data_IF_120778526460
#
_entry.id   IF_120778526460
#
_cell.length_a   1.000
_cell.length_b   1.000
_cell.length_c   1.000
_cell.angle_alpha   90.00
_cell.angle_beta   90.00
_cell.angle_gamma   90.00
#
_symmetry.space_group_name_H-M   'P 1'
#
loop_
_entity.id
_entity.type
_entity.pdbx_description
1 polymer ?
#
# COMPACT_ATOMS: atom_id res chain seq x y z
N UNK A 1 -3.26 2.00 -15.67
CA UNK A 1 -4.21 0.74 -14.76
C UNK A 1 -5.27 1.11 -16.05
N UNK A 2 -5.67 -0.61 -16.47
CA UNK A 2 -6.32 -0.41 -17.57
C UNK A 2 -8.21 -0.62 -17.18
N UNK A 3 -9.10 -0.35 -17.91
CA UNK A 3 -10.50 0.04 -17.41
C UNK A 3 -11.13 -1.54 -16.96
N UNK A 4 -10.34 -2.82 -17.21
CA UNK A 4 -10.78 -4.25 -16.58
C UNK A 4 -10.57 -3.73 -14.92
N UNK A 5 -9.36 -3.75 -14.32
CA UNK A 5 -9.00 -3.38 -13.37
C UNK A 5 -9.41 -2.52 -12.52
N UNK A 6 -9.75 -1.37 -12.62
CA UNK A 6 -10.46 -0.25 -11.89
C UNK A 6 -11.81 -0.73 -11.35
N UNK A 7 -12.76 -1.49 -12.86
CA UNK A 7 -14.38 -2.28 -12.19
C UNK A 7 -13.76 -3.16 -11.01
N UNK A 8 -12.65 -3.87 -11.04
CA UNK A 8 -13.05 -4.49 -10.52
C UNK A 8 -12.58 -4.24 -9.06
N UNK A 9 -12.04 -3.53 -8.89
CA UNK A 9 -11.56 -2.70 -7.59
C UNK A 9 -12.46 -1.99 -7.14
N UNK A 10 -13.47 -0.96 -7.61
CA UNK A 10 -14.73 -0.88 -7.87
C UNK A 10 -15.89 -1.64 -7.00
N UNK A 11 -15.90 -2.78 -8.05
CA UNK A 11 -16.65 -3.90 -7.50
C UNK A 11 -16.55 -4.73 -6.02
N UNK A 12 -14.89 -4.41 -5.61
CA UNK A 12 -14.93 -5.18 -4.13
C UNK A 12 -15.08 -3.59 -3.34
N UNK A 13 -14.95 -2.48 -3.49
CA UNK A 13 -15.42 -1.75 -2.42
C UNK A 13 -16.64 -1.24 -2.17
N UNK A 14 -17.29 -1.46 -3.56
CA UNK A 14 -19.05 -1.27 -3.47
C UNK A 14 -19.48 -2.45 -2.79
N UNK A 15 -18.76 -3.83 -2.48
CA UNK A 15 -19.21 -4.96 -1.69
C UNK A 15 -19.43 -4.32 0.02
N UNK A 16 -18.57 -3.40 0.35
CA UNK A 16 -18.28 -2.49 1.62
C UNK A 16 -17.82 -3.63 2.43
N UNK A 17 -16.21 -3.47 2.26
CA UNK A 17 -15.58 -4.45 3.34
C UNK A 17 -15.90 -3.85 4.94
N UNK A 18 -15.71 -4.44 5.47
CA UNK A 18 -15.26 -3.71 6.80
C UNK A 18 -14.23 -3.14 7.65
N UNK A 19 -13.14 -3.09 6.44
CA UNK A 19 -11.80 -2.17 6.25
C UNK A 19 -11.44 -2.64 5.23
N UNK A 20 -10.82 -1.44 4.87
CA UNK A 20 -9.59 -1.66 3.60
C UNK A 20 -8.62 -0.88 3.80
N UNK A 21 -7.43 -0.89 2.83
CA UNK A 21 -6.11 -0.03 2.97
C UNK A 21 -5.85 -0.25 1.47
N UNK A 22 -5.92 1.40 0.68
CA UNK A 22 -5.94 1.37 -0.43
C UNK A 22 -3.99 2.29 -0.69
N UNK A 23 -3.07 1.57 -1.32
CA UNK A 23 -2.14 2.15 -1.30
C UNK A 23 -1.40 2.05 -2.82
N UNK A 24 -1.64 3.88 -3.48
CA UNK A 24 -1.59 3.46 -5.00
C UNK A 24 0.39 4.22 -5.30
N UNK A 25 0.39 3.69 -5.97
CA UNK A 25 2.34 4.23 -6.44
C UNK A 25 2.27 4.94 -7.91
N UNK A 26 2.70 6.11 -8.02
CA UNK A 26 2.65 6.85 -9.56
C UNK A 26 3.90 6.50 -9.71
N UNK A 27 3.79 6.72 -11.40
CA UNK A 27 5.60 6.61 -12.01
C UNK A 27 6.72 7.29 -11.41
N UNK A 28 7.78 6.82 -11.53
CA UNK A 28 8.88 6.88 -11.49
C UNK A 28 9.22 8.28 -11.55
N UNK A 29 9.58 9.37 -10.61
CA UNK A 29 10.01 10.83 -11.36
C UNK A 29 11.89 10.66 -11.74
N UNK A 30 12.20 11.55 -12.45
CA UNK A 30 13.21 11.25 -13.25
C UNK A 30 14.62 11.53 -12.21
N UNK A 31 14.05 11.88 -11.26
CA UNK A 31 15.08 12.45 -9.99
C UNK A 31 15.16 10.92 -8.89
N UNK A 32 14.27 9.91 -9.51
CA UNK A 32 13.87 8.43 -8.47
C UNK A 32 13.24 8.81 -7.20
N UNK A 33 12.61 9.77 -7.19
CA UNK A 33 11.06 9.24 -6.45
C UNK A 33 9.89 9.07 -7.11
N UNK A 34 8.91 8.85 -6.21
CA UNK A 34 7.96 8.16 -6.37
C UNK A 34 6.46 8.92 -5.48
N UNK A 35 5.84 8.94 -6.00
CA UNK A 35 4.59 9.45 -5.47
C UNK A 35 3.78 8.00 -4.62
N UNK A 36 3.41 8.25 -3.25
CA UNK A 36 2.72 7.43 -2.59
C UNK A 36 1.64 8.06 -1.77
N UNK A 37 0.38 7.30 -2.59
CA UNK A 37 -0.95 7.93 -1.68
C UNK A 37 -1.47 6.47 -1.19
N UNK A 38 -1.74 6.59 0.32
CA UNK A 38 -2.68 5.86 0.83
C UNK A 38 -3.86 5.99 1.29
N UNK A 39 -4.88 5.43 1.14
CA UNK A 39 -6.82 5.99 1.83
C UNK A 39 -6.49 4.77 2.42
N UNK A 40 -7.72 4.94 3.13
CA UNK A 40 -8.28 3.75 4.01
C UNK A 40 -9.57 4.13 4.61
N UNK A 41 -10.54 3.24 4.49
CA UNK A 41 -12.07 3.16 5.03
C UNK A 41 -12.31 2.09 6.04
N UNK A 42 -12.94 2.41 7.02
CA UNK A 42 -13.64 1.23 7.93
C UNK A 42 -13.05 2.04 9.35
N UNK A 43 -12.59 0.84 10.39
CA UNK A 43 -12.18 1.35 11.40
C UNK A 43 -10.69 1.51 11.56
N UNK A 44 -10.63 2.51 11.89
CA UNK A 44 -8.70 3.25 12.45
C UNK A 44 -8.07 2.34 13.22
N UNK A 45 -8.55 1.77 14.12
CA UNK A 45 -7.47 0.48 14.65
C UNK A 45 -7.57 -0.57 13.47
N UNK A 46 -8.64 -1.30 13.25
CA UNK A 46 -8.14 -2.25 12.64
C UNK A 46 -7.30 -1.89 10.98
N UNK A 47 -7.58 -1.08 10.46
CA UNK A 47 -6.62 -0.64 8.86
C UNK A 47 -5.00 -0.04 10.01
N UNK A 48 -4.50 0.48 11.25
CA UNK A 48 -3.32 0.43 12.03
C UNK A 48 -3.16 -1.01 12.36
N UNK A 49 -3.87 -2.02 12.38
CA UNK A 49 -3.35 -3.22 12.58
C UNK A 49 -3.27 -4.13 11.10
N UNK A 50 -4.05 -4.13 10.33
CA UNK A 50 -3.41 -4.49 9.21
C UNK A 50 -1.87 -3.71 8.51
N UNK A 51 -2.24 -2.39 8.86
CA UNK A 51 0.16 -2.21 8.09
C UNK A 51 0.36 -2.60 9.21
N UNK A 52 0.33 -2.45 10.59
CA UNK A 52 1.52 -2.57 11.30
C UNK A 52 1.76 -4.44 11.00
N UNK A 53 0.96 -5.30 10.88
CA UNK A 53 1.20 -6.45 10.32
C UNK A 53 1.79 -6.83 9.17
N UNK A 54 1.62 -5.55 7.78
CA UNK A 54 2.43 -5.72 7.11
C UNK A 54 3.79 -5.54 6.82
N UNK A 55 3.99 -4.03 7.31
CA UNK A 55 5.18 -3.80 8.24
C UNK A 55 5.74 -4.99 8.62
N UNK A 56 5.45 -5.56 9.86
CA UNK A 56 5.91 -6.82 10.66
C UNK A 56 6.59 -8.06 9.46
N UNK A 57 5.60 -8.10 9.00
CA UNK A 57 6.12 -9.11 7.42
C UNK A 57 7.15 -8.78 7.01
N UNK A 58 6.95 -7.84 6.64
CA UNK A 58 8.17 -6.98 5.11
C UNK A 58 9.61 -7.32 6.45
N UNK A 59 9.68 -6.70 7.37
CA UNK A 59 10.92 -6.95 8.47
C UNK A 59 11.58 -8.15 8.24
N UNK A 60 10.71 -8.94 8.75
CA UNK A 60 11.13 -10.19 8.52
C UNK A 60 11.45 -10.55 7.11
N UNK A 61 10.90 -10.47 6.19
CA UNK A 61 11.10 -10.91 4.70
C UNK A 61 12.89 -10.15 4.77
N UNK A 62 13.26 -8.33 5.12
CA UNK A 62 14.22 -8.09 5.40
C UNK A 62 15.54 -8.52 5.41
N UNK A 63 15.44 -9.56 6.49
CA UNK A 63 16.39 -9.82 7.13
C UNK A 63 16.97 -11.71 6.51
N UNK A 64 16.36 -11.90 5.22
CA UNK A 64 16.49 -13.29 4.09
C UNK A 64 17.31 -12.41 2.93
N UNK A 65 17.16 -11.24 2.72
CA UNK A 65 17.74 -10.58 1.67
C UNK A 65 18.54 -9.39 1.62
N UNK A 66 20.08 -9.69 1.45
CA UNK A 66 21.61 -9.18 0.87
C UNK A 66 20.91 -8.04 0.22
N UNK A 67 20.96 -6.76 0.95
CA UNK A 67 21.48 -5.41 0.50
C UNK A 67 20.82 -4.97 -0.69
N UNK A 68 19.88 -4.77 -1.18
CA UNK A 68 19.33 -4.15 -1.72
C UNK A 68 17.84 -3.60 -1.99
N UNK A 69 17.48 -2.67 -1.24
CA UNK A 69 15.66 -2.40 -0.50
C UNK A 69 16.19 -0.87 -0.93
N UNK A 70 15.23 0.04 -1.34
CA UNK A 70 15.03 1.23 -1.81
C UNK A 70 14.61 1.61 -0.20
N UNK A 71 15.26 2.57 0.44
CA UNK A 71 14.07 3.69 1.72
C UNK A 71 13.13 4.15 1.29
N UNK A 72 11.88 3.65 0.85
CA UNK A 72 10.57 3.98 0.99
C UNK A 72 10.55 5.12 2.22
N UNK A 73 10.46 6.52 2.04
CA UNK A 73 10.33 7.57 3.14
C UNK A 73 8.71 7.89 2.89
N UNK A 74 8.23 8.00 4.05
CA UNK A 74 6.66 8.60 3.82
C UNK A 74 6.75 10.65 4.21
N UNK A 75 6.85 10.98 3.03
CA UNK A 75 6.94 12.38 3.32
C UNK A 75 5.46 12.95 3.82
N UNK A 76 5.29 13.85 4.59
CA UNK A 76 4.23 14.53 5.41
C UNK A 76 3.95 15.72 4.97
#
# INVERSE_FOLDING_TARGET
>A
MNNRGRKHLQEVLEKNPACYVLITCGELSEDGNMQVEMTYQGDATLASYLLQGAQFYMDQEEDCLDSTTPSIRLVK
#
